data_IF_023458919061
#
_entry.id   IF_023458919061
#
_cell.length_a   1.000
_cell.length_b   1.000
_cell.length_c   1.000
_cell.angle_alpha   90.00
_cell.angle_beta   90.00
_cell.angle_gamma   90.00
#
_symmetry.space_group_name_H-M   'P 1'
#
loop_
_entity.id
_entity.type
_entity.pdbx_description
1 polymer ?
#
# COMPACT_ATOMS: atom_id res chain seq x y z
N UNK A 1 -40.64 -16.56 19.50
CA UNK A 1 -39.92 -17.96 20.02
C UNK A 1 -39.28 -17.23 18.60
N UNK A 2 -37.34 -18.14 19.51
CA UNK A 2 -36.43 -18.10 19.21
C UNK A 2 -36.24 -19.26 18.04
N UNK A 3 -35.92 -19.21 17.19
CA UNK A 3 -35.85 -20.37 16.30
C UNK A 3 -34.21 -20.38 16.35
N UNK A 4 -34.24 -21.89 17.16
CA UNK A 4 -32.69 -22.16 17.30
C UNK A 4 -32.07 -22.91 16.03
N UNK A 5 -30.53 -22.37 15.50
CA UNK A 5 -29.45 -22.51 14.52
C UNK A 5 -29.21 -23.86 14.72
N UNK A 6 -29.91 -25.06 14.58
CA UNK A 6 -29.30 -26.10 14.35
C UNK A 6 -27.99 -26.28 13.98
N UNK A 7 -26.44 -26.39 14.79
CA UNK A 7 -25.50 -26.28 14.32
C UNK A 7 -24.56 -27.78 13.53
N UNK A 8 -25.68 -28.31 13.03
CA UNK A 8 -25.15 -29.80 12.18
C UNK A 8 -25.99 -29.92 10.87
N UNK A 9 -25.93 -28.85 10.06
CA UNK A 9 -26.45 -29.17 8.60
C UNK A 9 -25.48 -29.32 7.48
N UNK A 10 -25.54 -31.06 7.54
CA UNK A 10 -25.30 -31.95 6.49
C UNK A 10 -26.14 -31.61 5.08
N UNK A 11 -25.75 -31.26 4.55
CA UNK A 11 -25.96 -31.19 2.96
C UNK A 11 -25.07 -32.66 2.22
N UNK A 12 -25.42 -33.69 1.98
CA UNK A 12 -24.96 -34.74 0.66
C UNK A 12 -23.56 -35.10 1.52
N UNK A 13 -23.79 -34.91 2.81
CA UNK A 13 -22.50 -35.59 3.73
C UNK A 13 -21.34 -34.67 3.94
N UNK A 14 -21.46 -33.34 3.10
CA UNK A 14 -20.56 -32.50 3.83
C UNK A 14 -21.29 -31.32 4.49
N UNK A 15 -20.08 -30.76 5.61
CA UNK A 15 -20.39 -30.02 6.39
C UNK A 15 -20.67 -28.63 6.48
N UNK A 16 -21.74 -28.29 6.38
CA UNK A 16 -21.89 -26.89 6.01
C UNK A 16 -21.71 -25.84 6.24
N UNK A 17 -21.21 -26.17 7.74
CA UNK A 17 -20.69 -25.02 8.62
C UNK A 17 -19.82 -24.60 9.03
N UNK A 18 -18.70 -25.30 7.84
CA UNK A 18 -17.67 -24.65 7.47
C UNK A 18 -17.30 -23.91 6.45
N UNK A 19 -18.19 -24.38 5.35
CA UNK A 19 -17.99 -23.42 4.37
C UNK A 19 -17.71 -22.00 4.26
N UNK A 20 -18.02 -21.68 5.02
CA UNK A 20 -17.72 -19.24 4.81
C UNK A 20 -16.33 -19.14 5.26
N UNK A 21 -15.93 -20.44 6.42
CA UNK A 21 -14.08 -20.04 6.76
C UNK A 21 -13.37 -20.38 5.44
N UNK A 22 -13.90 -21.63 4.85
CA UNK A 22 -12.80 -22.56 3.71
C UNK A 22 -13.39 -21.47 2.54
N UNK A 23 -14.42 -21.08 2.16
CA UNK A 23 -14.26 -20.22 0.71
C UNK A 23 -13.78 -18.78 1.26
N UNK A 24 -13.80 -18.21 2.52
CA UNK A 24 -13.09 -17.53 2.80
C UNK A 24 -11.86 -17.41 3.05
N UNK A 25 -11.06 -18.55 2.95
CA UNK A 25 -9.87 -19.22 2.96
C UNK A 25 -9.15 -18.98 1.73
N UNK A 26 -10.20 -20.26 0.52
CA UNK A 26 -9.86 -20.62 -0.76
C UNK A 26 -9.70 -18.97 -1.93
N UNK A 27 -10.72 -18.03 -1.35
CA UNK A 27 -11.12 -16.73 -2.00
C UNK A 27 -9.53 -15.71 -1.50
N UNK A 28 -9.36 -15.99 -0.12
CA UNK A 28 -7.61 -15.06 -0.10
C UNK A 28 -6.60 -15.70 -0.52
N UNK A 29 -6.46 -16.88 -0.83
CA UNK A 29 -5.49 -17.69 -1.73
C UNK A 29 -5.65 -17.40 -3.33
N UNK A 30 -6.74 -17.55 -3.80
CA UNK A 30 -7.33 -16.94 -5.00
C UNK A 30 -6.97 -15.40 -5.66
N UNK A 31 -7.35 -14.68 -4.56
CA UNK A 31 -6.85 -13.40 -4.73
C UNK A 31 -5.52 -12.96 -3.98
N UNK A 32 -4.60 -13.53 -3.60
CA UNK A 32 -2.67 -13.41 -3.86
C UNK A 32 -2.27 -13.95 -5.27
N UNK A 33 -3.55 -14.89 -5.70
CA UNK A 33 -2.80 -15.18 -7.41
C UNK A 33 -2.04 -14.17 -8.07
N UNK A 34 -0.84 -14.19 -8.85
CA UNK A 34 -0.74 -13.19 -9.84
C UNK A 34 -1.44 -12.83 -10.79
N UNK A 35 -2.05 -13.42 -11.76
CA UNK A 35 -2.87 -13.58 -12.48
C UNK A 35 -4.27 -12.20 -11.84
N UNK A 36 -4.37 -12.20 -10.87
CA UNK A 36 -5.65 -11.18 -10.49
C UNK A 36 -4.95 -9.95 -10.17
N UNK A 37 -3.68 -9.52 -9.60
CA UNK A 37 -2.95 -8.81 -9.66
C UNK A 37 -3.25 -7.81 -11.32
N UNK A 38 -3.52 -8.00 -11.86
CA UNK A 38 -3.80 -7.16 -13.22
C UNK A 38 -4.96 -6.35 -13.13
N UNK A 39 -6.36 -7.32 -12.08
CA UNK A 39 -7.37 -6.76 -11.70
C UNK A 39 -7.25 -5.49 -11.19
N UNK A 40 -6.59 -5.29 -10.28
CA UNK A 40 -6.23 -4.12 -9.47
C UNK A 40 -5.82 -2.94 -10.16
N UNK A 41 -7.28 -2.21 -10.32
CA UNK A 41 -6.77 -0.49 -10.83
C UNK A 41 -6.04 0.05 -10.07
N UNK A 42 -5.18 0.90 -11.03
CA UNK A 42 -4.45 1.96 -10.74
C UNK A 42 -4.93 2.95 -10.10
N UNK A 43 -4.60 3.55 -8.83
CA UNK A 43 -5.30 4.67 -7.96
C UNK A 43 -4.23 5.80 -8.68
N UNK A 44 -4.80 7.17 -9.07
CA UNK A 44 -4.21 8.25 -9.49
C UNK A 44 -3.92 8.76 -8.74
N UNK A 45 -2.84 9.42 -8.37
CA UNK A 45 -2.28 10.38 -7.03
C UNK A 45 -1.57 11.60 -7.34
N UNK A 46 -1.68 12.24 -7.31
CA UNK A 46 -1.30 13.89 -7.30
C UNK A 46 -0.08 13.35 -6.19
N UNK A 47 1.10 13.72 -6.10
CA UNK A 47 2.30 14.13 -5.70
C UNK A 47 2.70 15.48 -5.96
N UNK A 48 2.88 16.20 -4.37
CA UNK A 48 3.57 17.56 -4.15
C UNK A 48 4.64 17.20 -3.68
N UNK A 49 5.73 17.33 -4.84
CA UNK A 49 7.10 17.70 -4.58
C UNK A 49 7.73 18.40 -3.56
N UNK A 50 9.10 17.99 -2.86
CA UNK A 50 9.51 19.04 -1.77
C UNK A 50 10.35 20.26 -2.64
N UNK A 51 10.40 20.53 -3.90
CA UNK A 51 10.38 21.37 -4.44
C UNK A 51 9.53 22.59 -4.93
N UNK A 52 8.13 22.04 -4.38
CA UNK A 52 6.60 22.84 -5.09
C UNK A 52 6.12 22.62 -6.15
N UNK A 53 6.62 21.64 -6.94
CA UNK A 53 6.12 20.99 -8.28
C UNK A 53 5.10 20.14 -8.03
N UNK A 54 4.26 19.90 -9.09
CA UNK A 54 3.32 19.12 -8.49
C UNK A 54 3.28 17.94 -9.50
N UNK A 55 2.84 16.53 -10.02
CA UNK A 55 3.31 15.60 -10.78
C UNK A 55 1.89 14.37 -10.48
N UNK A 56 1.63 13.88 -11.29
CA UNK A 56 0.59 12.49 -11.33
C UNK A 56 1.28 11.45 -11.58
N UNK A 57 0.32 10.60 -10.75
CA UNK A 57 1.29 9.39 -10.92
C UNK A 57 0.14 7.86 -10.86
N UNK A 58 0.08 6.66 -11.46
CA UNK A 58 -0.98 5.90 -11.51
C UNK A 58 -0.15 4.99 -10.45
N UNK A 59 -0.53 4.39 -9.35
CA UNK A 59 -0.38 3.71 -8.69
C UNK A 59 -0.88 2.42 -8.67
N UNK A 60 0.29 1.23 -8.53
CA UNK A 60 -0.58 -0.03 -8.49
C UNK A 60 0.78 -0.97 -8.13
N UNK A 61 0.50 -1.62 -7.30
CA UNK A 61 1.11 -2.87 -6.35
C UNK A 61 2.61 -2.16 -5.70
N UNK A 62 2.55 -1.30 -5.64
CA UNK A 62 3.66 -0.39 -5.03
C UNK A 62 4.62 0.09 -5.72
N UNK A 63 4.02 0.49 -7.06
CA UNK A 63 4.97 0.88 -8.17
C UNK A 63 4.16 2.48 -8.31
N UNK A 64 4.71 3.39 -8.56
CA UNK A 64 4.03 4.35 -9.16
C UNK A 64 4.49 4.93 -10.58
N UNK A 65 3.78 4.92 -11.50
CA UNK A 65 4.07 5.21 -13.31
C UNK A 65 3.72 6.41 -13.54
N UNK A 66 4.37 7.27 -14.13
CA UNK A 66 4.01 9.15 -14.38
C UNK A 66 3.15 8.65 -15.20
N UNK A 67 1.88 9.38 -15.04
CA UNK A 67 0.57 9.44 -15.49
C UNK A 67 1.14 10.70 -16.59
N UNK A 68 0.21 10.62 -17.98
CA UNK A 68 0.09 11.79 -18.63
C UNK A 68 -0.40 12.83 -18.60
N UNK A 69 -0.15 14.48 -18.46
CA UNK A 69 -0.53 15.65 -18.33
C UNK A 69 -2.04 15.81 -19.11
N UNK A 70 -2.24 15.17 -20.22
CA UNK A 70 -3.22 15.28 -21.03
C UNK A 70 -4.59 14.51 -20.60
N UNK A 71 -4.18 13.54 -19.80
CA UNK A 71 -5.44 12.48 -19.22
C UNK A 71 -6.13 12.98 -18.39
N UNK A 72 -7.06 12.85 -18.55
CA UNK A 72 -8.61 14.01 -17.70
C UNK A 72 -9.13 12.46 -16.62
N UNK A 73 -8.87 11.88 -16.69
CA UNK A 73 -9.09 10.85 -15.08
C UNK A 73 -8.86 11.84 -13.92
N UNK A 74 -9.56 11.41 -13.04
CA UNK A 74 -9.80 11.80 -11.82
C UNK A 74 -8.81 12.17 -10.62
N UNK A 75 -8.17 12.51 -10.05
CA UNK A 75 -7.05 12.51 -8.87
C UNK A 75 -7.99 11.72 -7.76
N UNK A 76 -7.44 10.47 -7.75
CA UNK A 76 -8.46 9.68 -6.57
C UNK A 76 -7.66 10.45 -4.99
N UNK A 77 -6.76 10.02 -4.63
CA UNK A 77 -5.37 10.37 -3.78
C UNK A 77 -4.59 11.44 -3.73
N UNK A 78 -4.04 12.16 -2.78
CA UNK A 78 -2.80 13.15 -2.53
C UNK A 78 -1.72 12.02 -2.04
N UNK A 79 -0.67 12.68 -2.34
CA UNK A 79 0.96 12.63 -1.38
C UNK A 79 1.42 13.66 -1.88
N UNK A 80 2.17 13.30 -0.54
CA UNK A 80 3.76 14.69 -0.51
C UNK A 80 5.26 14.19 -0.15
N UNK A 81 5.73 14.66 -0.91
CA UNK A 81 6.97 13.86 -0.63
C UNK A 81 7.86 14.39 0.52
N UNK A 82 8.24 13.42 1.28
CA UNK A 82 9.22 14.30 2.64
C UNK A 82 10.20 14.46 1.85
N UNK A 83 11.43 15.33 1.97
CA UNK A 83 12.84 16.09 1.81
C UNK A 83 13.53 14.87 2.37
N UNK A 84 14.39 14.54 1.81
CA UNK A 84 15.64 13.41 2.39
C UNK A 84 16.05 13.38 3.26
N UNK A 85 16.79 15.48 3.95
CA UNK A 85 17.23 15.63 4.41
C UNK A 85 16.46 15.44 6.24
N UNK A 86 15.25 14.96 6.27
CA UNK A 86 14.24 15.27 7.38
C UNK A 86 13.76 13.36 7.33
N UNK A 87 14.84 12.47 6.37
CA UNK A 87 14.64 11.21 6.83
C UNK A 87 15.71 10.32 7.12
N UNK A 88 15.62 9.64 7.74
CA UNK A 88 16.81 8.33 8.02
C UNK A 88 16.23 7.41 6.99
N UNK A 89 17.28 7.25 5.91
CA UNK A 89 17.32 5.87 5.11
C UNK A 89 18.20 4.83 5.51
N UNK A 90 17.35 3.61 5.58
CA UNK A 90 18.54 2.43 5.77
C UNK A 90 18.10 1.17 4.93
N UNK A 91 18.92 0.33 4.47
CA UNK A 91 18.92 -0.82 3.66
C UNK A 91 19.42 -1.87 4.75
N UNK A 92 18.39 -2.83 5.06
CA UNK A 92 18.68 -4.54 5.65
C UNK A 92 18.27 -5.66 4.56
N UNK A 93 19.08 -6.48 4.29
CA UNK A 93 19.17 -7.60 3.88
C UNK A 93 18.64 -8.94 5.07
N UNK A 94 17.35 -9.43 4.81
CA UNK A 94 16.69 -10.11 5.46
C UNK A 94 16.44 -11.88 5.32
N UNK A 95 16.28 -13.08 5.73
CA UNK A 95 15.64 -14.19 5.22
C UNK A 95 14.43 -13.80 4.51
N UNK A 96 13.96 -14.17 3.74
CA UNK A 96 12.31 -14.99 2.94
C UNK A 96 12.13 -14.95 3.79
N UNK A 97 10.98 -14.53 5.29
CA UNK A 97 10.17 -14.97 6.38
C UNK A 97 8.64 -14.55 5.16
N UNK A 98 7.90 -15.57 5.84
CA UNK A 98 6.18 -15.38 6.05
C UNK A 98 6.17 -13.70 6.48
N UNK A 99 5.16 -13.36 5.67
CA UNK A 99 4.58 -12.06 5.66
C UNK A 99 4.40 -11.73 7.42
N UNK A 100 4.31 -11.90 7.75
CA UNK A 100 4.13 -11.65 9.54
C UNK A 100 5.02 -11.96 10.23
N UNK A 101 5.85 -12.46 9.86
CA UNK A 101 7.28 -13.00 10.74
C UNK A 101 8.14 -11.78 10.26
N UNK A 102 8.23 -11.31 8.63
CA UNK A 102 9.12 -10.32 8.31
C UNK A 102 8.45 -8.97 8.46
N UNK A 103 7.66 -8.91 9.01
CA UNK A 103 6.70 -7.26 9.95
C UNK A 103 7.20 -7.44 10.94
N UNK A 104 7.04 -8.62 11.90
CA UNK A 104 7.58 -8.24 12.94
C UNK A 104 9.22 -8.21 13.31
N UNK A 105 10.28 -9.07 12.36
CA UNK A 105 11.60 -8.52 12.46
C UNK A 105 12.14 -7.19 11.73
N UNK A 106 11.38 -6.74 10.64
CA UNK A 106 11.24 -4.99 10.48
C UNK A 106 10.86 -4.64 11.48
N UNK A 107 9.86 -4.69 12.28
CA UNK A 107 9.33 -3.84 13.58
C UNK A 107 10.32 -3.81 14.74
N UNK A 108 11.51 -4.99 14.69
CA UNK A 108 12.41 -4.96 15.62
C UNK A 108 14.04 -4.31 15.54
N UNK A 109 13.69 -4.25 14.06
CA UNK A 109 14.75 -3.46 13.20
C UNK A 109 14.71 -1.60 13.98
N UNK A 110 13.65 -1.35 13.31
CA UNK A 110 13.13 -0.07 13.41
C UNK A 110 13.25 0.29 15.22
N UNK A 111 12.80 -0.50 16.12
CA UNK A 111 12.99 -0.17 17.34
C UNK A 111 14.59 -0.23 18.01
N UNK A 112 15.48 -1.01 17.11
CA UNK A 112 16.55 -0.98 17.31
C UNK A 112 17.83 0.37 16.79
N UNK A 113 17.22 0.39 15.27
CA UNK A 113 17.69 1.75 14.61
C UNK A 113 17.23 3.15 14.87
N UNK A 114 16.13 3.24 15.36
CA UNK A 114 15.63 4.29 15.56
C UNK A 114 16.22 5.57 16.32
N UNK A 115 16.26 6.80 15.64
CA UNK A 115 17.28 7.94 16.39
C UNK A 115 16.28 8.06 17.63
N UNK A 116 14.70 7.79 17.67
CA UNK A 116 13.58 8.55 18.26
C UNK A 116 12.95 7.63 19.19
N UNK A 117 12.38 8.47 20.04
CA UNK A 117 11.21 7.18 20.96
C UNK A 117 10.31 6.69 20.25
N UNK A 118 10.02 5.61 20.37
CA UNK A 118 8.76 4.74 19.57
C UNK A 118 7.97 5.02 19.71
N UNK A 119 6.94 6.29 20.41
CA UNK A 119 5.61 6.55 20.64
C UNK A 119 5.88 7.73 19.35
N UNK A 120 7.40 8.37 18.97
CA UNK A 120 7.27 9.63 17.78
C UNK A 120 8.06 9.21 16.56
N UNK A 121 8.49 7.49 16.68
CA UNK A 121 9.30 7.30 15.20
C UNK A 121 7.47 6.92 14.58
N UNK A 122 8.19 7.38 13.18
CA UNK A 122 7.70 6.94 12.20
C UNK A 122 8.09 6.28 11.25
N UNK A 123 7.57 5.44 10.23
CA UNK A 123 8.19 4.66 9.76
C UNK A 123 7.62 3.81 8.22
N UNK A 124 8.09 3.92 7.25
CA UNK A 124 7.56 3.32 5.83
C UNK A 124 8.79 2.11 5.69
N UNK A 125 8.42 1.15 4.51
CA UNK A 125 9.20 0.00 4.42
C UNK A 125 9.08 -0.46 2.73
N UNK A 126 9.47 -0.67 2.25
CA UNK A 126 9.65 -1.36 0.97
C UNK A 126 10.79 -2.75 1.04
N UNK A 127 9.48 -4.05 0.42
CA UNK A 127 10.43 -5.10 0.11
C UNK A 127 10.41 -5.26 -0.96
N UNK A 128 11.79 -6.36 -1.54
CA UNK A 128 12.49 -6.41 -2.74
C UNK A 128 13.08 -7.78 -2.66
N UNK A 129 12.21 -8.84 -3.31
CA UNK A 129 13.34 -10.26 -3.15
C UNK A 129 14.07 -9.87 -4.09
N UNK A 130 15.41 -10.48 -3.37
CA UNK A 130 17.04 -10.66 -4.14
C UNK A 130 17.43 -11.70 -4.48
N UNK A 131 16.61 -13.11 -4.30
CA UNK A 131 16.78 -14.09 -4.47
C UNK A 131 16.04 -15.37 -3.84
N UNK A 132 15.55 -16.44 -4.08
CA UNK A 132 15.12 -17.38 -3.65
C UNK A 132 14.68 -16.93 -1.89
N UNK A 133 15.83 -16.87 -1.33
CA UNK A 133 15.45 -17.17 0.25
C UNK A 133 16.25 -15.87 0.95
N UNK A 134 16.38 -14.39 0.51
CA UNK A 134 16.49 -13.03 0.57
C UNK A 134 15.41 -12.22 0.31
N UNK A 135 15.45 -11.13 1.03
CA UNK A 135 14.64 -9.83 0.45
C UNK A 135 15.70 -8.82 1.53
N UNK A 136 16.04 -7.62 0.37
CA UNK A 136 16.06 -6.30 0.57
C UNK A 136 14.81 -5.55 1.07
N UNK A 137 14.97 -5.17 2.31
CA UNK A 137 13.96 -4.32 2.91
C UNK A 137 14.49 -2.75 2.91
N UNK A 138 14.05 -1.73 2.16
CA UNK A 138 14.53 -0.43 2.33
C UNK A 138 13.51 0.23 3.07
N UNK A 139 14.30 0.98 4.37
CA UNK A 139 13.27 1.30 5.53
C UNK A 139 13.64 2.59 5.11
N UNK A 140 12.50 3.20 5.56
CA UNK A 140 12.55 5.35 5.66
C UNK A 140 12.12 5.21 7.18
N UNK A 141 12.50 5.52 8.38
CA UNK A 141 12.28 6.59 9.49
C UNK A 141 11.94 8.17 9.27
N UNK A 142 10.98 8.78 10.45
CA UNK A 142 11.47 9.88 10.83
C UNK A 142 10.63 10.48 12.04
N UNK A 143 10.32 11.48 12.59
CA UNK A 143 9.61 11.89 13.46
C UNK A 143 8.18 12.20 13.17
N UNK A 144 7.56 12.33 14.12
CA UNK A 144 5.73 12.69 14.32
C UNK A 144 6.03 14.04 14.13
N UNK A 145 7.16 14.99 14.72
CA UNK A 145 7.40 16.19 14.85
C UNK A 145 7.76 16.80 13.92
N UNK A 146 8.56 16.31 12.98
CA UNK A 146 9.24 16.38 11.29
C UNK A 146 8.21 16.55 10.61
N UNK A 147 7.00 15.50 10.34
CA UNK A 147 5.92 14.79 9.40
C UNK A 147 4.76 16.44 10.02
N UNK A 148 4.30 16.61 10.62
CA UNK A 148 3.60 17.83 11.33
C UNK A 148 4.36 19.24 10.82
N UNK A 149 5.56 19.50 10.72
CA UNK A 149 6.03 20.77 9.80
C UNK A 149 6.02 20.53 8.63
N UNK A 150 5.98 19.36 7.80
CA UNK A 150 6.03 19.26 6.54
C UNK A 150 4.18 19.21 5.82
N UNK A 151 3.40 18.78 7.02
CA UNK A 151 2.45 18.88 6.59
C UNK A 151 1.18 19.63 6.91
N UNK A 152 1.24 20.91 7.18
CA UNK A 152 0.68 21.96 7.65
C UNK A 152 -0.76 22.42 7.03
N UNK A 153 -1.58 21.83 7.57
CA UNK A 153 -3.25 22.10 7.14
C UNK A 153 -3.77 21.10 6.78
N UNK A 154 -3.10 19.41 7.16
CA UNK A 154 -4.15 18.15 6.65
C UNK A 154 -4.36 18.00 7.70
N UNK A 155 -4.77 18.68 8.92
CA UNK A 155 -5.85 18.96 9.40
C UNK A 155 -7.36 19.05 9.09
N UNK A 156 -7.27 19.28 8.07
CA UNK A 156 -8.91 19.72 7.86
C UNK A 156 -9.89 18.39 7.94
N UNK A 157 -10.77 18.94 9.02
CA UNK A 157 -11.69 17.38 9.49
C UNK A 157 -12.26 16.82 8.93
N UNK A 158 -12.37 16.81 7.64
CA UNK A 158 -13.17 16.61 6.31
C UNK A 158 -11.96 16.01 5.00
N UNK A 159 -10.70 16.70 4.93
CA UNK A 159 -10.03 16.34 3.82
C UNK A 159 -9.35 14.80 4.49
N UNK A 160 -9.03 14.01 2.80
CA UNK A 160 -8.25 12.79 3.02
C UNK A 160 -6.74 13.17 3.02
N UNK A 161 -6.64 12.60 4.25
CA UNK A 161 -5.01 12.79 4.73
C UNK A 161 -4.45 12.28 3.86
N UNK A 162 -3.63 12.87 3.25
CA UNK A 162 -2.38 12.64 2.36
C UNK A 162 -1.38 11.71 2.56
N UNK A 163 -1.47 10.99 1.27
CA UNK A 163 0.00 9.55 1.60
C UNK A 163 1.54 10.38 2.19
N UNK A 164 2.37 9.86 2.80
CA UNK A 164 3.74 10.89 2.79
C UNK A 164 4.78 9.67 2.22
N UNK A 165 5.09 10.28 1.37
CA UNK A 165 6.19 9.45 0.52
C UNK A 165 7.56 10.05 0.50
N UNK A 166 8.44 8.40 0.67
CA UNK A 166 9.67 9.08 0.93
C UNK A 166 10.75 8.20 -0.67
N UNK A 167 10.92 8.86 -1.42
CA UNK A 167 11.63 8.60 -2.99
C UNK A 167 13.25 8.64 -2.23
N UNK A 168 13.65 7.12 -2.63
CA UNK A 168 15.14 6.97 -2.90
C UNK A 168 16.15 7.74 -3.74
N UNK A 169 17.07 8.04 -3.31
CA UNK A 169 18.30 8.97 -3.67
C UNK A 169 18.77 8.10 -5.39
N UNK A 170 18.71 6.88 -5.66
CA UNK A 170 18.73 5.74 -6.66
C UNK A 170 17.60 5.98 -7.45
N UNK A 171 16.49 6.59 -7.28
CA UNK A 171 15.42 6.45 -8.13
C UNK A 171 15.32 7.63 -9.09
N UNK A 172 14.71 7.69 -10.25
CA UNK A 172 15.14 8.93 -11.50
C UNK A 172 14.57 9.87 -10.60
N UNK A 173 14.91 10.85 -10.19
CA UNK A 173 14.16 12.48 -9.82
C UNK A 173 12.65 12.30 -11.07
N UNK A 174 11.48 12.65 -10.13
CA UNK A 174 10.60 12.98 -10.65
C UNK A 174 10.68 12.94 -12.31
N UNK A 175 10.07 12.68 -13.80
CA UNK A 175 10.56 13.60 -14.48
C UNK A 175 10.02 14.70 -14.56
N UNK A 176 10.02 15.95 -15.06
CA UNK A 176 9.37 17.42 -15.73
C UNK A 176 8.52 16.89 -16.80
N UNK A 177 9.00 15.66 -17.92
CA UNK A 177 7.71 15.21 -18.87
C UNK A 177 8.36 13.83 -19.57
N UNK A 178 8.83 12.48 -19.08
CA UNK A 178 9.82 11.33 -19.28
C UNK A 178 8.24 10.34 -19.31
N UNK A 179 7.41 10.82 -20.53
CA UNK A 179 6.81 9.35 -20.60
C UNK A 179 7.13 7.98 -20.16
N UNK A 180 6.99 7.37 -18.83
CA UNK A 180 7.47 6.61 -18.73
C UNK A 180 8.03 5.75 -17.46
N UNK A 181 8.59 6.88 -16.98
CA UNK A 181 9.33 7.08 -15.22
C UNK A 181 8.34 6.23 -14.43
N UNK A 182 9.15 4.97 -13.30
CA UNK A 182 8.56 4.59 -12.26
C UNK A 182 9.26 4.58 -11.39
N UNK A 183 8.44 5.50 -10.17
CA UNK A 183 9.23 5.27 -8.96
C UNK A 183 8.59 4.13 -8.22
N UNK A 184 9.40 3.97 -7.09
CA UNK A 184 8.82 2.77 -6.06
C UNK A 184 9.02 3.40 -4.52
N UNK A 185 8.15 4.74 -4.63
CA UNK A 185 7.79 5.08 -3.07
C UNK A 185 7.95 4.09 -2.10
N UNK A 186 8.66 4.88 -0.98
CA UNK A 186 8.33 4.14 0.71
C UNK A 186 6.99 5.08 1.42
N UNK A 187 6.14 4.09 1.39
CA UNK A 187 4.88 5.05 1.85
C UNK A 187 5.33 4.99 3.56
N UNK A 188 4.86 6.40 4.14
CA UNK A 188 5.43 5.85 5.63
C UNK A 188 4.01 5.78 6.47
N UNK A 189 3.79 4.73 7.35
CA UNK A 189 2.54 4.20 7.96
C UNK A 189 2.06 5.41 8.74
N UNK A 190 0.66 4.97 8.28
CA UNK A 190 -0.42 5.91 9.54
C UNK A 190 -0.94 7.86 8.93
N UNK A 191 -0.82 7.50 7.28
CA UNK A 191 -1.24 8.32 7.00
C UNK A 191 -2.31 7.83 5.76
N UNK A 192 -2.32 8.69 4.80
CA UNK A 192 -2.84 8.05 3.53
C UNK A 192 -3.52 7.10 2.67
N UNK A 193 -2.21 6.13 3.26
CA UNK A 193 -2.24 4.86 2.58
C UNK A 193 -3.52 3.64 2.78
N UNK A 194 -4.11 4.15 3.87
CA UNK A 194 -5.03 3.31 4.15
C UNK A 194 -6.36 3.65 3.16
N UNK A 195 -6.31 4.82 3.34
CA UNK A 195 -7.28 5.45 1.88
C UNK A 195 -7.24 5.22 0.09
N UNK A 196 -5.80 4.76 0.26
CA UNK A 196 -5.44 4.52 -1.12
C UNK A 196 -6.02 2.74 -1.15
N UNK A 197 -5.74 2.22 -0.72
CA UNK A 197 -5.75 1.19 -0.43
C UNK A 197 -6.81 0.10 -0.38
N UNK A 198 -7.63 0.92 0.39
CA UNK A 198 -9.31 1.24 0.17
C UNK A 198 -10.40 1.21 -1.40
N UNK A 199 -9.60 2.23 -1.65
CA UNK A 199 -9.85 2.52 -2.97
C UNK A 199 -9.23 1.85 -4.31
N UNK A 200 -8.41 1.04 -4.07
CA UNK A 200 -7.79 -0.05 -4.85
C UNK A 200 -8.59 -1.07 -4.75
N UNK A 201 -8.82 -1.46 -3.42
CA UNK A 201 -9.81 -2.90 -3.12
C UNK A 201 -11.52 -2.39 -3.69
N UNK A 202 -12.02 -1.55 -3.39
CA UNK A 202 -13.28 -1.24 -4.19
C UNK A 202 -13.29 -1.38 -5.13
N UNK A 203 -12.48 -0.74 -6.32
CA UNK A 203 -12.21 -0.74 -7.64
C UNK A 203 -11.54 -2.55 -7.84
N UNK A 204 -11.14 -3.38 -7.42
CA UNK A 204 -11.00 -4.28 -7.73
C UNK A 204 -12.08 -5.69 -7.46
N UNK A 205 -13.15 -5.08 -5.99
CA UNK A 205 -14.67 -5.93 -6.31
C UNK A 205 -15.15 -5.81 -7.62
N UNK A 206 -15.64 -4.08 -8.18
CA UNK A 206 -16.21 -3.76 -8.86
C UNK A 206 -15.99 -4.90 -10.17
N UNK A 207 -14.66 -5.05 -10.43
CA UNK A 207 -13.76 -5.27 -11.77
C UNK A 207 -14.91 -7.05 -11.73
N UNK A 208 -14.12 -7.68 -10.44
CA UNK A 208 -14.68 -9.00 -9.92
C UNK A 208 -16.40 -9.13 -10.69
N UNK A 209 -16.92 -8.39 -9.58
CA UNK A 209 -18.32 -8.11 -9.91
C UNK A 209 -18.61 -8.19 -11.59
N UNK A 210 -18.16 -7.19 -12.24
CA UNK A 210 -18.24 -7.10 -13.70
C UNK A 210 -17.93 -8.25 -14.45
N UNK A 211 -17.36 -8.79 -13.91
CA UNK A 211 -16.37 -10.30 -14.53
C UNK A 211 -17.39 -11.57 -14.55
N UNK A 212 -17.59 -11.90 -13.03
CA UNK A 212 -18.75 -12.54 -12.67
C UNK A 212 -19.98 -12.78 -13.34
N UNK A 213 -21.01 -11.38 -13.74
CA UNK A 213 -21.68 -10.76 -14.36
C UNK A 213 -22.00 -11.52 -15.82
N UNK A 214 -20.12 -10.86 -16.29
CA UNK A 214 -20.44 -11.20 -17.90
C UNK A 214 -20.33 -12.68 -18.48
N UNK A 215 -19.99 -13.74 -17.44
CA UNK A 215 -19.54 -15.09 -17.38
C UNK A 215 -20.76 -15.82 -17.27
N UNK A 216 -21.71 -15.28 -16.63
CA UNK A 216 -22.72 -15.69 -16.59
C UNK A 216 -24.28 -15.35 -17.52
N UNK A 217 -23.76 -14.20 -18.23
CA UNK A 217 -24.48 -13.75 -19.33
C UNK A 217 -23.91 -14.96 -20.48
#
# INVERSE_FOLDING_TARGET
>A
MALASSPNARFFGMDVGQWPGQWRAAAALLLRSSWLRGLTPAVRVRLHLADGRTSLWDVAHGQAHAAPDADTAPVQAEAIELPQADVLQRELVLPALPEAQLADAIDLEIGAISPFPRAQTVAGYRVQAIGPDRVRVHLALTSRQQLERVLPGATGVDAPMPEVWVLSSDQPQPPGEDAGAVLHPIVLQGFGEVQRESLAQRGRRQRLALLLLAAAL
#
